data_IF_605443283112
#
_entry.id   IF_605443283112
#
_cell.length_a   1.000
_cell.length_b   1.000
_cell.length_c   1.000
_cell.angle_alpha   90.00
_cell.angle_beta   90.00
_cell.angle_gamma   90.00
#
_symmetry.space_group_name_H-M   'P 1'
#
loop_
_entity.id
_entity.type
_entity.pdbx_description
1 polymer ?
#
# COMPACT_ATOMS: atom_id res chain seq x y z
N UNK A 1 11.72 7.05 7.18
CA UNK A 1 11.03 5.80 7.30
C UNK A 1 10.47 5.86 5.40
N UNK A 2 10.79 4.35 5.20
CA UNK A 2 10.66 4.01 3.92
C UNK A 2 8.79 4.45 3.29
N UNK A 3 9.59 4.90 1.99
CA UNK A 3 7.62 5.54 1.29
C UNK A 3 7.39 4.66 0.20
N UNK A 4 6.23 4.51 -0.24
CA UNK A 4 5.44 3.44 -1.40
C UNK A 4 6.27 3.60 -2.64
N UNK A 5 6.63 5.19 -2.05
CA UNK A 5 7.80 5.59 -3.81
C UNK A 5 9.02 5.52 -3.55
N UNK A 6 9.42 4.73 -2.65
CA UNK A 6 10.98 4.25 -2.87
C UNK A 6 10.57 3.29 -2.73
N UNK A 7 9.67 1.81 -2.13
CA UNK A 7 9.08 0.59 -2.53
C UNK A 7 9.31 0.49 -3.97
N UNK A 8 8.37 1.62 -5.00
CA UNK A 8 8.01 1.28 -6.13
C UNK A 8 9.51 1.54 -6.88
N UNK A 9 10.36 2.67 -6.53
CA UNK A 9 11.53 2.85 -7.19
C UNK A 9 12.70 1.60 -7.11
N UNK A 10 12.72 0.96 -5.70
CA UNK A 10 13.41 -0.28 -5.14
C UNK A 10 12.66 -1.30 -6.34
N UNK A 11 11.91 -1.66 -6.74
CA UNK A 11 11.26 -2.62 -7.24
C UNK A 11 11.42 -2.63 -8.66
N UNK A 12 11.43 -1.27 -9.12
CA UNK A 12 12.36 -0.86 -10.64
C UNK A 12 13.64 -1.29 -10.52
N UNK A 13 14.58 -0.41 -9.80
CA UNK A 13 15.56 -1.53 -9.33
C UNK A 13 16.65 -2.33 -9.38
N UNK A 14 15.39 -3.43 -8.40
CA UNK A 14 15.96 -4.56 -8.80
C UNK A 14 15.93 -5.53 -10.42
N UNK A 15 15.39 -4.68 -11.53
CA UNK A 15 15.49 -5.30 -12.56
C UNK A 15 16.78 -4.99 -13.29
N UNK A 16 17.76 -4.04 -12.33
CA UNK A 16 19.21 -3.70 -12.67
C UNK A 16 19.79 -4.61 -12.57
N UNK A 17 19.54 -5.93 -11.20
CA UNK A 17 20.06 -6.59 -11.22
C UNK A 17 21.39 -7.65 -12.32
N UNK A 18 19.89 -7.79 -13.25
CA UNK A 18 20.22 -8.70 -14.51
C UNK A 18 21.74 -8.16 -15.04
N UNK A 19 22.53 -8.67 -15.44
CA UNK A 19 23.81 -8.50 -16.10
C UNK A 19 23.79 -8.59 -17.34
N UNK A 20 22.63 -8.99 -18.12
CA UNK A 20 22.53 -9.45 -19.55
C UNK A 20 21.38 -8.52 -19.97
N UNK A 21 21.13 -7.64 -18.89
CA UNK A 21 20.43 -6.30 -19.39
C UNK A 21 20.82 -4.95 -19.90
N UNK A 22 20.96 -4.46 -21.05
CA UNK A 22 21.17 -3.12 -21.23
C UNK A 22 20.72 -1.70 -21.10
N UNK A 23 21.42 -0.92 -21.51
CA UNK A 23 21.10 0.33 -21.25
C UNK A 23 20.30 0.71 -19.56
N UNK A 24 21.09 0.18 -19.22
CA UNK A 24 21.03 0.78 -17.40
C UNK A 24 22.21 1.43 -16.32
N UNK A 25 21.84 2.11 -16.51
CA UNK A 25 23.17 3.13 -15.60
C UNK A 25 23.77 2.47 -14.79
N UNK A 26 23.76 1.02 -13.88
CA UNK A 26 24.40 0.64 -13.40
C UNK A 26 24.13 -0.84 -12.86
N UNK A 27 24.57 -1.97 -12.99
CA UNK A 27 24.19 -2.91 -12.59
C UNK A 27 24.64 -3.00 -10.56
N UNK A 28 23.32 -3.47 -9.53
CA UNK A 28 23.43 -2.94 -7.95
C UNK A 28 24.23 -4.11 -7.58
N UNK A 29 25.21 -3.58 -7.04
CA UNK A 29 26.22 -4.70 -6.19
C UNK A 29 25.88 -4.41 -4.80
N UNK A 30 26.52 -5.48 -3.47
CA UNK A 30 26.47 -5.81 -2.40
C UNK A 30 27.76 -4.61 -1.90
N UNK A 31 26.97 -3.66 -1.14
CA UNK A 31 27.97 -2.38 -0.81
C UNK A 31 27.31 -1.09 -1.06
N UNK A 32 27.33 -1.13 -2.41
CA UNK A 32 26.82 -0.62 -2.97
C UNK A 32 25.48 0.92 -2.28
N UNK A 33 25.36 2.55 -2.36
CA UNK A 33 24.86 3.14 -1.89
C UNK A 33 23.48 3.67 -3.39
N UNK A 34 22.72 3.45 -2.81
CA UNK A 34 21.34 3.83 -3.96
C UNK A 34 21.24 5.27 -3.00
N UNK A 35 21.12 6.32 -3.71
CA UNK A 35 20.96 7.51 -3.64
C UNK A 35 19.40 8.21 -4.54
N UNK A 36 18.88 9.26 -4.03
CA UNK A 36 18.28 10.32 -4.79
C UNK A 36 18.55 11.40 -6.06
N UNK A 37 20.27 10.91 -6.04
CA UNK A 37 20.68 11.23 -6.99
C UNK A 37 20.89 10.08 -8.36
N UNK A 38 20.86 9.37 -7.64
CA UNK A 38 21.24 8.35 -8.68
C UNK A 38 20.02 7.64 -9.56
N UNK A 39 19.07 7.31 -8.36
CA UNK A 39 17.56 6.76 -8.79
C UNK A 39 16.81 7.72 -8.60
N UNK A 40 16.17 8.12 -9.47
CA UNK A 40 15.38 9.53 -9.53
C UNK A 40 14.03 8.91 -8.88
N UNK A 41 13.51 9.92 -8.28
CA UNK A 41 12.50 9.61 -6.91
C UNK A 41 12.58 8.86 -5.65
N UNK A 42 13.76 7.98 -5.40
CA UNK A 42 13.81 7.76 -3.90
C UNK A 42 13.93 9.42 -2.75
N UNK A 43 13.32 8.93 -1.70
CA UNK A 43 13.10 9.66 -0.61
C UNK A 43 14.68 10.03 0.29
N UNK A 44 14.94 9.34 0.10
CA UNK A 44 16.23 8.43 0.95
C UNK A 44 17.05 7.73 0.53
N UNK A 45 18.27 7.83 0.91
CA UNK A 45 19.58 6.97 0.46
C UNK A 45 19.49 5.40 1.00
N UNK A 46 19.88 3.98 0.26
CA UNK A 46 20.16 2.60 0.99
C UNK A 46 21.37 2.14 0.46
N UNK A 47 21.80 1.31 1.52
CA UNK A 47 22.48 0.51 1.04
C UNK A 47 22.30 -1.01 0.49
N UNK A 48 22.70 -1.36 -0.35
CA UNK A 48 22.92 -2.46 -1.03
C UNK A 48 23.26 -3.84 0.22
N UNK A 49 22.67 -4.63 0.50
CA UNK A 49 22.93 -5.72 1.48
C UNK A 49 23.58 -6.63 0.69
N UNK A 50 22.30 -7.52 -0.24
CA UNK A 50 22.55 -8.44 -0.91
C UNK A 50 22.39 -8.47 -2.60
N UNK A 51 22.69 -8.94 -3.42
CA UNK A 51 21.97 -8.92 -4.73
C UNK A 51 21.94 -10.26 -5.32
N UNK A 52 21.31 -11.27 -6.01
CA UNK A 52 20.90 -12.20 -6.61
C UNK A 52 20.35 -12.24 -8.24
N UNK A 53 21.36 -12.85 -8.48
CA UNK A 53 21.47 -12.78 -10.25
C UNK A 53 21.43 -13.82 -10.61
N UNK A 54 19.99 -15.00 -10.49
CA UNK A 54 20.08 -16.15 -11.24
C UNK A 54 19.99 -16.47 -12.13
N UNK A 55 21.10 -16.48 -13.29
CA UNK A 55 21.02 -16.59 -14.69
C UNK A 55 20.26 -18.00 -15.17
N UNK A 56 20.08 -19.40 -14.49
CA UNK A 56 19.79 -20.47 -14.98
C UNK A 56 18.01 -20.13 -14.96
N UNK A 57 17.38 -19.66 -13.78
CA UNK A 57 16.04 -19.37 -13.67
C UNK A 57 15.70 -18.31 -14.07
N UNK A 58 15.98 -17.14 -13.90
CA UNK A 58 16.04 -15.79 -14.48
C UNK A 58 15.43 -14.89 -12.96
N UNK A 59 15.66 -15.45 -12.06
CA UNK A 59 15.74 -14.84 -10.71
C UNK A 59 16.26 -13.63 -10.35
N UNK A 60 15.42 -12.85 -10.21
CA UNK A 60 16.94 -11.42 -9.74
C UNK A 60 15.86 -10.56 -8.89
N UNK A 61 16.71 -10.36 -7.78
CA UNK A 61 16.60 -9.91 -6.45
C UNK A 61 17.55 -8.66 -5.95
N UNK A 62 17.60 -7.85 -4.68
CA UNK A 62 18.32 -6.97 -3.98
C UNK A 62 17.42 -7.14 -2.82
N UNK A 63 18.17 -6.86 -1.68
CA UNK A 63 18.30 -6.82 -0.17
C UNK A 63 18.99 -4.85 -0.13
N UNK A 64 18.17 -4.41 0.51
CA UNK A 64 18.73 -3.08 1.41
C UNK A 64 18.44 -2.81 2.64
N UNK A 65 19.09 -1.52 2.82
CA UNK A 65 18.43 -1.13 4.02
C UNK A 65 18.59 0.59 4.30
N UNK A 66 17.62 1.29 4.59
CA UNK A 66 18.03 2.40 4.56
C UNK A 66 18.92 2.61 5.22
N UNK A 67 19.24 4.25 5.09
CA UNK A 67 20.56 4.92 5.85
C UNK A 67 19.72 6.22 6.02
N UNK A 68 19.79 6.37 7.68
CA UNK A 68 19.55 7.32 8.47
C UNK A 68 20.38 8.08 8.84
N UNK A 69 20.33 9.32 9.16
CA UNK A 69 21.27 10.08 9.76
C UNK A 69 22.81 9.21 9.09
N UNK A 70 23.06 9.13 8.05
CA UNK A 70 24.78 8.38 7.82
C UNK A 70 24.98 7.29 8.02
N UNK A 71 24.11 6.49 8.81
CA UNK A 71 24.13 5.01 9.16
C UNK A 71 23.13 4.14 8.56
N UNK A 72 23.39 3.21 8.36
CA UNK A 72 23.14 2.18 7.98
C UNK A 72 21.73 1.13 8.87
N UNK A 73 20.75 1.69 8.71
CA UNK A 73 19.92 1.21 9.80
C UNK A 73 19.28 -0.35 9.09
N UNK A 74 19.96 -1.56 10.13
CA UNK A 74 19.88 -2.91 9.21
C UNK A 74 18.56 -3.19 10.23
N UNK A 75 18.01 -2.40 11.18
CA UNK A 75 16.66 -3.10 11.87
C UNK A 75 15.49 -3.09 10.72
N UNK A 76 15.82 -2.39 9.66
CA UNK A 76 14.42 -2.37 8.38
C UNK A 76 15.36 -2.80 7.15
N UNK A 77 14.76 -3.75 6.70
CA UNK A 77 15.35 -4.59 5.52
C UNK A 77 14.41 -4.56 4.38
N UNK A 78 14.37 -4.29 3.40
CA UNK A 78 13.70 -4.64 2.30
C UNK A 78 14.36 -5.41 1.09
N UNK A 79 13.29 -6.37 0.34
CA UNK A 79 13.59 -7.12 -0.74
C UNK A 79 13.10 -6.70 -1.89
N UNK A 80 13.75 -6.66 -2.68
CA UNK A 80 12.91 -6.23 -3.78
C UNK A 80 13.32 -7.22 -4.85
N UNK A 81 11.90 -7.87 -5.66
CA UNK A 81 12.04 -8.33 -6.80
C UNK A 81 12.07 -8.26 -8.13
N UNK A 82 12.88 -8.38 -8.70
CA UNK A 82 12.65 -8.50 -10.21
C UNK A 82 11.58 -9.21 -10.81
N UNK A 83 10.28 -8.52 -12.03
CA UNK A 83 9.67 -9.70 -12.72
C UNK A 83 10.42 -10.16 -13.86
N UNK A 84 10.02 -10.56 -15.09
CA UNK A 84 10.22 -10.95 -16.33
C UNK A 84 10.69 -9.72 -17.20
N UNK A 85 11.78 -9.76 -17.55
CA UNK A 85 12.32 -8.61 -18.72
C UNK A 85 11.57 -8.89 -19.86
N UNK A 86 10.59 -8.30 -20.06
CA UNK A 86 9.53 -8.03 -20.86
C UNK A 86 10.65 -7.40 -22.91
N UNK A 87 11.67 -6.90 -22.72
CA UNK A 87 11.98 -6.51 -23.75
C UNK A 87 12.05 -6.95 -25.03
N UNK A 88 11.60 -8.33 -25.33
CA UNK A 88 11.31 -8.85 -26.10
C UNK A 88 10.15 -10.38 -26.23
N UNK A 89 9.18 -9.75 -26.62
CA UNK A 89 8.19 -10.43 -27.21
C UNK A 89 7.03 -11.25 -26.35
N UNK A 90 5.70 -10.68 -26.63
CA UNK A 90 4.76 -11.74 -26.21
C UNK A 90 4.52 -12.93 -26.22
N UNK A 91 5.37 -13.98 -26.31
CA UNK A 91 5.64 -15.02 -26.14
C UNK A 91 5.66 -15.38 -25.00
N UNK A 92 6.98 -14.27 -24.28
CA UNK A 92 7.14 -14.77 -22.64
C UNK A 92 5.70 -14.24 -21.82
N UNK A 93 4.53 -13.93 -22.60
CA UNK A 93 3.65 -13.73 -21.26
C UNK A 93 2.68 -14.99 -21.02
N UNK A 94 3.26 -16.05 -22.18
CA UNK A 94 2.72 -17.14 -21.84
C UNK A 94 3.93 -18.10 -21.23
N UNK A 95 4.97 -17.68 -20.99
CA UNK A 95 5.75 -18.67 -20.21
C UNK A 95 5.16 -18.18 -18.60
N UNK A 96 5.28 -16.31 -18.38
CA UNK A 96 4.69 -16.08 -17.13
C UNK A 96 3.50 -16.17 -16.43
N UNK A 97 2.39 -16.70 -17.45
CA UNK A 97 1.42 -17.66 -17.43
C UNK A 97 1.44 -18.60 -16.85
N UNK A 98 2.31 -19.47 -17.34
CA UNK A 98 2.35 -20.89 -17.06
C UNK A 98 3.42 -21.13 -15.54
N UNK A 99 4.14 -19.89 -15.38
CA UNK A 99 5.03 -19.85 -14.02
C UNK A 99 3.88 -19.83 -12.64
N UNK A 100 2.60 -18.85 -13.64
CA UNK A 100 2.01 -18.57 -12.41
C UNK A 100 0.93 -19.45 -12.43
N UNK A 101 0.65 -20.57 -13.29
CA UNK A 101 0.22 -22.12 -12.91
C UNK A 101 0.34 -22.64 -12.17
N UNK A 102 1.18 -22.55 -10.89
CA UNK A 102 1.39 -23.24 -10.10
C UNK A 102 2.45 -24.22 -10.21
N UNK A 103 3.31 -24.11 -11.13
CA UNK A 103 4.42 -25.24 -11.19
C UNK A 103 5.80 -24.53 -10.93
N UNK A 104 6.14 -25.08 -9.57
CA UNK A 104 6.98 -25.02 -8.97
C UNK A 104 8.55 -24.97 -9.53
N UNK A 105 8.72 -26.38 -10.18
CA UNK A 105 9.85 -26.99 -10.72
C UNK A 105 9.00 -26.70 -12.52
N UNK A 106 9.69 -25.69 -13.35
CA UNK A 106 10.51 -26.01 -14.66
C UNK A 106 11.14 -26.92 -15.70
N UNK A 107 10.33 -28.17 -16.29
CA UNK A 107 11.58 -28.87 -16.61
C UNK A 107 11.14 -28.64 -18.12
N UNK A 108 12.56 -27.75 -18.75
CA UNK A 108 12.81 -27.34 -19.99
C UNK A 108 13.40 -28.80 -20.56
N UNK A 109 12.69 -29.11 -21.89
CA UNK A 109 13.09 -30.21 -22.46
C UNK A 109 14.62 -29.57 -23.55
N UNK A 110 15.48 -30.39 -23.32
CA UNK A 110 16.33 -30.26 -23.64
C UNK A 110 16.45 -31.10 -24.94
N UNK A 111 16.46 -30.81 -26.11
CA UNK A 111 16.62 -31.39 -27.38
C UNK A 111 17.43 -32.42 -27.45
N UNK A 112 18.87 -32.23 -26.92
CA UNK A 112 20.12 -33.08 -26.72
C UNK A 112 20.61 -33.82 -25.50
N UNK A 113 19.93 -34.21 -24.69
CA UNK A 113 19.87 -34.95 -23.82
C UNK A 113 19.27 -35.18 -22.09
N UNK A 114 19.85 -35.74 -21.42
CA UNK A 114 18.71 -35.61 -19.85
C UNK A 114 18.11 -34.17 -19.50
N UNK A 115 16.54 -33.89 -19.24
CA UNK A 115 16.27 -33.10 -18.71
C UNK A 115 17.17 -32.50 -17.68
N UNK A 116 18.03 -31.46 -17.85
CA UNK A 116 17.94 -30.71 -16.31
C UNK A 116 16.97 -29.88 -15.55
N UNK A 117 16.43 -30.21 -14.59
CA UNK A 117 15.65 -30.20 -13.65
C UNK A 117 15.80 -28.33 -13.03
N UNK A 118 15.56 -27.82 -13.46
CA UNK A 118 16.20 -26.23 -13.10
C UNK A 118 14.59 -26.06 -11.94
N UNK A 119 15.38 -25.15 -10.74
CA UNK A 119 14.70 -25.10 -10.21
C UNK A 119 13.91 -23.65 -10.16
N UNK A 120 12.83 -23.59 -9.58
CA UNK A 120 12.02 -22.95 -10.06
C UNK A 120 12.14 -21.57 -9.00
N UNK A 121 11.49 -19.94 -9.83
CA UNK A 121 12.18 -18.98 -9.28
C UNK A 121 11.47 -18.81 -7.53
N UNK A 122 10.41 -19.41 -7.03
CA UNK A 122 9.79 -19.61 -6.01
C UNK A 122 11.06 -20.04 -4.61
N UNK A 123 11.68 -21.14 -5.46
CA UNK A 123 12.66 -21.93 -4.36
C UNK A 123 13.42 -20.75 -4.37
N UNK A 124 14.17 -20.37 -5.49
CA UNK A 124 15.41 -19.57 -5.48
C UNK A 124 15.35 -18.61 -4.25
N UNK A 125 14.35 -17.84 -5.05
CA UNK A 125 13.46 -16.48 -3.83
C UNK A 125 13.43 -16.66 -2.55
N UNK A 126 13.05 -17.71 -2.25
CA UNK A 126 12.98 -18.13 -0.49
C UNK A 126 14.04 -18.47 0.01
N UNK A 127 14.86 -18.86 -0.70
CA UNK A 127 16.88 -19.26 -0.58
C UNK A 127 17.37 -17.77 -0.53
N UNK A 128 17.44 -17.29 -0.86
CA UNK A 128 17.38 -15.65 -0.90
C UNK A 128 16.91 -15.43 0.33
N UNK A 129 15.13 -15.25 0.63
CA UNK A 129 14.91 -14.28 1.75
C UNK A 129 15.51 -15.04 3.29
N UNK A 130 15.75 -16.23 3.09
CA UNK A 130 16.18 -16.95 4.20
C UNK A 130 17.89 -16.48 4.51
N UNK A 131 18.35 -16.22 3.37
CA UNK A 131 19.51 -15.98 3.97
C UNK A 131 19.54 -14.48 4.32
N UNK A 132 18.57 -13.61 4.19
CA UNK A 132 18.69 -12.22 4.93
C UNK A 132 18.20 -12.62 6.37
N UNK A 133 17.37 -12.96 6.49
CA UNK A 133 16.72 -13.40 7.51
C UNK A 133 18.03 -13.76 8.93
N UNK A 134 18.46 -15.04 8.30
CA UNK A 134 19.99 -15.40 8.83
C UNK A 134 20.80 -14.24 9.71
N UNK A 135 21.21 -13.24 7.89
CA UNK A 135 22.04 -12.33 7.71
C UNK A 135 21.72 -11.29 9.08
N UNK A 136 20.60 -11.22 9.24
CA UNK A 136 19.49 -9.82 9.95
C UNK A 136 18.04 -10.19 10.48
N UNK A 137 19.06 -11.50 11.64
CA UNK A 137 17.99 -12.11 12.51
C UNK A 137 16.89 -10.98 13.27
N UNK A 138 17.10 -9.72 13.43
CA UNK A 138 16.31 -8.66 14.39
C UNK A 138 15.62 -7.58 13.52
N UNK A 139 15.93 -7.93 11.56
CA UNK A 139 15.38 -6.68 11.20
C UNK A 139 14.00 -7.15 10.57
N UNK A 140 12.99 -6.09 10.85
CA UNK A 140 11.91 -5.90 10.28
C UNK A 140 11.73 -6.33 8.52
N UNK A 141 11.49 -6.94 7.92
CA UNK A 141 11.65 -7.25 6.03
C UNK A 141 10.27 -6.78 5.85
N UNK A 142 10.23 -5.98 4.52
CA UNK A 142 9.93 -5.89 3.82
C UNK A 142 9.56 -6.31 2.47
N UNK A 143 8.76 -7.04 1.99
CA UNK A 143 9.11 -7.30 0.31
C UNK A 143 8.07 -6.26 -0.46
N UNK A 144 8.98 -6.60 -2.01
CA UNK A 144 8.67 -5.45 -2.76
C UNK A 144 8.87 -5.87 -4.25
N UNK A 145 7.87 -6.08 -5.48
CA UNK A 145 8.13 -6.17 -6.34
C UNK A 145 7.34 -5.03 -7.94
N UNK A 146 7.48 -5.81 -8.72
CA UNK A 146 6.59 -5.70 -9.61
C UNK A 146 6.17 -6.63 -11.28
N UNK A 147 4.87 -6.83 -10.87
CA UNK A 147 4.76 -8.07 -11.99
C UNK A 147 5.11 -9.30 -11.66
N UNK A 148 5.99 -10.75 -12.00
CA UNK A 148 6.33 -11.46 -11.56
C UNK A 148 7.03 -11.60 -10.18
N UNK A 149 7.84 -10.31 -10.27
CA UNK A 149 9.01 -9.80 -8.90
C UNK A 149 7.67 -9.82 -7.85
N UNK A 150 6.46 -9.46 -7.92
CA UNK A 150 5.31 -9.15 -7.27
C UNK A 150 4.65 -10.10 -6.33
N UNK A 151 4.81 -10.89 -7.80
CA UNK A 151 4.17 -12.35 -7.12
C UNK A 151 4.90 -12.84 -5.93
N UNK A 152 6.76 -13.36 -6.37
CA UNK A 152 7.38 -13.58 -5.48
C UNK A 152 7.22 -13.02 -4.57
N UNK A 153 7.36 -11.59 -4.53
CA UNK A 153 7.62 -10.36 -3.55
C UNK A 153 6.32 -10.82 -2.56
N UNK A 154 4.80 -11.03 -2.64
CA UNK A 154 3.75 -11.65 -1.88
C UNK A 154 4.16 -12.57 -1.42
N UNK A 155 4.52 -14.09 -2.07
CA UNK A 155 4.81 -15.09 -1.81
C UNK A 155 5.50 -15.41 -0.66
N UNK A 156 7.08 -14.78 -0.81
CA UNK A 156 8.29 -14.63 -0.02
C UNK A 156 7.34 -14.12 1.73
N UNK A 157 6.37 -13.00 1.03
CA UNK A 157 5.91 -12.25 2.71
C UNK A 157 5.45 -13.21 3.10
N UNK A 158 4.56 -13.90 2.74
CA UNK A 158 2.99 -14.77 3.05
C UNK A 158 4.11 -15.96 3.63
N UNK A 159 4.83 -16.56 3.18
CA UNK A 159 5.60 -17.72 3.81
C UNK A 159 6.60 -17.60 4.82
N UNK A 160 7.24 -16.37 5.44
CA UNK A 160 7.66 -15.82 6.19
C UNK A 160 7.31 -15.16 6.85
N UNK A 161 5.72 -14.62 7.02
CA UNK A 161 5.21 -13.79 7.51
C UNK A 161 5.72 -11.89 7.95
N UNK A 162 5.97 -11.94 6.58
CA UNK A 162 6.52 -10.33 6.72
C UNK A 162 5.19 -9.38 5.68
N UNK A 163 5.35 -8.14 5.76
CA UNK A 163 5.14 -7.12 5.20
C UNK A 163 5.55 -7.20 3.56
N UNK A 164 4.68 -6.79 3.08
CA UNK A 164 4.71 -6.05 1.10
C UNK A 164 3.97 -5.23 0.97
N UNK A 165 4.77 -4.44 0.41
CA UNK A 165 4.35 -3.57 -0.80
C UNK A 165 4.65 -3.38 -2.22
N UNK A 166 3.93 -3.90 -3.04
CA UNK A 166 4.28 -3.98 -4.53
C UNK A 166 3.25 -3.35 -5.60
N UNK A 167 3.32 -3.73 -6.88
CA UNK A 167 2.47 -3.08 -7.97
C UNK A 167 2.38 -4.06 -8.87
N UNK A 168 1.47 -3.86 -9.50
CA UNK A 168 0.94 -4.90 -10.66
C UNK A 168 1.10 -6.54 -10.70
N UNK A 169 1.37 -7.00 -9.67
CA UNK A 169 1.53 -8.34 -9.44
C UNK A 169 0.32 -9.39 -9.83
N UNK A 170 0.41 -10.44 -10.29
CA UNK A 170 -0.53 -11.82 -9.94
C UNK A 170 -0.69 -12.16 -8.46
N UNK A 171 -2.20 -12.90 -8.25
CA UNK A 171 -1.68 -13.67 -6.60
C UNK A 171 -0.98 -14.61 -6.72
N UNK A 172 -0.44 -14.95 -6.01
CA UNK A 172 0.62 -16.54 -5.83
C UNK A 172 -0.49 -17.30 -4.72
N UNK A 173 -1.49 -16.95 -4.40
CA UNK A 173 -2.56 -17.36 -3.89
C UNK A 173 -2.38 -19.35 -3.49
N UNK A 174 -2.43 -19.95 -4.78
CA UNK A 174 -2.15 -21.05 -5.45
C UNK A 174 -1.40 -21.97 -4.12
N UNK A 175 0.32 -21.11 -4.72
CA UNK A 175 0.98 -21.81 -4.25
C UNK A 175 1.73 -22.03 -3.22
N UNK A 176 1.09 -20.92 -2.12
CA UNK A 176 1.62 -20.69 -0.80
C UNK A 176 0.97 -22.27 0.12
N UNK A 177 1.85 -22.41 0.93
CA UNK A 177 1.31 -23.22 2.13
C UNK A 177 0.20 -22.94 2.73
N UNK A 178 -0.36 -24.05 3.68
CA UNK A 178 -1.36 -23.76 4.10
C UNK A 178 -0.99 -22.82 5.60
N UNK A 179 -0.03 -22.75 5.72
CA UNK A 179 0.24 -21.65 7.17
C UNK A 179 0.57 -20.64 6.98
N UNK A 180 0.86 -20.38 5.65
CA UNK A 180 0.91 -19.04 4.70
C UNK A 180 -0.13 -18.44 4.21
N UNK A 181 -0.97 -19.56 3.87
CA UNK A 181 -2.79 -18.84 3.84
C UNK A 181 -3.81 -18.36 4.62
N UNK A 182 -3.53 -19.27 5.59
CA UNK A 182 -4.41 -19.21 7.27
C UNK A 182 -3.55 -17.60 7.74
N UNK A 183 -2.17 -17.51 7.91
CA UNK A 183 -1.38 -16.24 8.42
C UNK A 183 -1.68 -14.64 7.34
N UNK A 184 -2.04 -15.48 5.81
CA UNK A 184 -2.78 -13.92 4.91
C UNK A 184 -4.60 -13.64 5.47
N UNK A 185 -5.23 -14.73 5.47
CA UNK A 185 -6.54 -14.60 6.31
C UNK A 185 -6.59 -14.18 7.61
N UNK A 186 -5.77 -14.41 8.66
CA UNK A 186 -5.19 -13.74 9.76
C UNK A 186 -4.81 -12.66 10.12
N UNK A 187 -4.20 -11.64 8.68
CA UNK A 187 -3.52 -10.80 8.78
C UNK A 187 -3.85 -9.76 7.91
N UNK A 188 -4.92 -9.44 7.45
CA UNK A 188 -5.91 -8.38 6.27
C UNK A 188 -5.09 -7.24 6.40
N UNK A 189 -4.34 -6.99 5.71
CA UNK A 189 -3.54 -5.35 4.89
C UNK A 189 -1.72 -5.33 5.31
N UNK A 190 -1.55 -6.37 5.62
CA UNK A 190 0.25 -6.58 5.84
C UNK A 190 0.31 -6.85 4.56
N UNK A 191 -0.27 -7.59 3.63
CA UNK A 191 -0.19 -8.05 1.96
C UNK A 191 -0.83 -6.87 1.26
N UNK A 192 0.35 -5.91 0.58
CA UNK A 192 -0.50 -4.71 -0.54
C UNK A 192 0.22 -4.65 -1.68
N UNK A 193 -0.89 -5.16 -2.77
CA UNK A 193 -0.63 -4.81 -4.40
C UNK A 193 -1.41 -4.33 -4.91
N UNK A 194 -1.13 -2.67 -5.07
CA UNK A 194 -1.47 -1.77 -5.85
C UNK A 194 -1.33 -2.51 -7.41
N UNK A 195 -2.57 -2.57 -7.90
CA UNK A 195 -3.03 -2.89 -9.14
C UNK A 195 -3.81 -1.78 -10.10
N UNK A 196 -3.34 -1.68 -11.23
CA UNK A 196 -4.01 -0.48 -12.32
C UNK A 196 -5.24 -1.32 -12.58
N UNK A 197 -6.46 -1.29 -12.24
CA UNK A 197 -7.80 -1.73 -13.03
C UNK A 197 -8.07 -2.08 -14.28
N UNK A 198 -7.45 -1.49 -14.85
CA UNK A 198 -6.77 -1.87 -16.40
C UNK A 198 -5.90 -3.06 -17.12
N UNK A 199 -4.84 -3.09 -16.32
CA UNK A 199 -3.46 -4.11 -16.04
C UNK A 199 -4.42 -5.60 -16.28
N UNK A 200 -4.11 -6.02 -17.48
CA UNK A 200 -4.55 -7.23 -17.83
C UNK A 200 -3.27 -8.29 -16.51
N UNK A 201 -1.92 -8.04 -16.72
CA UNK A 201 -0.90 -9.20 -16.09
C UNK A 201 -1.32 -9.24 -14.78
N UNK A 202 -1.56 -7.88 -14.22
CA UNK A 202 -1.51 -7.65 -12.63
C UNK A 202 -2.91 -8.55 -11.89
N UNK A 203 -4.06 -8.25 -12.80
CA UNK A 203 -5.00 -8.66 -12.53
C UNK A 203 -5.70 -10.28 -12.58
N UNK A 204 -4.35 -10.90 -13.48
CA UNK A 204 -4.51 -12.34 -13.60
C UNK A 204 -4.56 -13.03 -12.15
N UNK A 205 -5.28 -14.13 -12.26
CA UNK A 205 -5.12 -15.01 -11.25
C UNK A 205 -6.28 -14.66 -10.08
N UNK A 206 -6.59 -13.43 -10.02
CA UNK A 206 -8.03 -13.08 -9.02
C UNK A 206 -7.29 -12.00 -7.45
N UNK A 207 -8.03 -12.26 -6.56
CA UNK A 207 -7.47 -11.20 -5.39
C UNK A 207 -7.77 -12.27 -4.13
N UNK A 208 -7.31 -13.81 -4.13
CA UNK A 208 -7.75 -14.94 -2.79
C UNK A 208 -6.63 -14.16 -1.57
N UNK A 209 -5.28 -13.85 -1.72
CA UNK A 209 -4.45 -13.47 -0.95
C UNK A 209 -5.35 -12.33 -0.22
N UNK A 210 -6.36 -11.37 -1.01
CA UNK A 210 -6.56 -9.64 -0.26
C UNK A 210 -5.16 -8.97 -0.49
N UNK A 211 -4.58 -9.13 -0.92
CA UNK A 211 -3.43 -8.25 -1.29
C UNK A 211 -3.57 -6.93 -2.43
N UNK A 212 -4.54 -7.30 -3.31
CA UNK A 212 -5.02 -6.61 -4.33
C UNK A 212 -5.74 -5.34 -3.72
N UNK A 213 -5.07 -3.89 -3.93
CA UNK A 213 -5.72 -2.81 -3.97
C UNK A 213 -5.68 -2.23 -5.65
N UNK A 214 -7.07 -2.02 -6.22
CA UNK A 214 -7.46 -2.25 -7.45
C UNK A 214 -7.71 -0.45 -7.89
N UNK A 215 -6.21 0.16 -8.54
CA UNK A 215 -6.41 1.38 -8.86
C UNK A 215 -6.91 2.19 -10.11
N UNK A 216 -7.39 2.89 -10.19
CA UNK A 216 -7.35 3.84 -12.02
C UNK A 216 -6.48 4.63 -11.78
N UNK A 217 -4.66 4.63 -12.70
CA UNK A 217 -3.82 5.10 -12.97
C UNK A 217 -3.46 5.47 -14.23
N UNK A 218 -4.45 5.30 -14.70
CA UNK A 218 -4.86 5.93 -16.31
C UNK A 218 -4.97 7.50 -16.46
N UNK A 219 -3.61 8.13 -17.38
CA UNK A 219 -3.58 9.65 -17.23
C UNK A 219 -4.38 9.78 -18.55
N UNK A 220 -5.62 10.31 -18.56
CA UNK A 220 -6.77 11.06 -19.39
C UNK A 220 -7.17 10.15 -19.93
N UNK A 221 -7.99 9.18 -19.03
CA UNK A 221 -8.76 7.25 -19.19
C UNK A 221 -8.42 6.93 -20.42
N UNK A 222 -9.25 5.28 -20.64
CA UNK A 222 -8.73 4.27 -21.10
C UNK A 222 -8.61 4.22 -22.17
N UNK A 223 -7.69 3.65 -22.82
CA UNK A 223 -6.97 3.57 -24.14
C UNK A 223 -6.60 2.16 -24.34
N UNK A 224 -7.34 0.99 -24.71
CA UNK A 224 -7.08 -0.52 -25.36
C UNK A 224 -5.70 -0.52 -26.07
N UNK A 225 -5.42 0.39 -26.71
CA UNK A 225 -4.32 0.29 -27.75
C UNK A 225 -2.97 0.66 -26.72
N UNK A 226 -3.02 0.93 -25.43
CA UNK A 226 -1.90 1.30 -24.37
C UNK A 226 -1.78 0.45 -23.40
N UNK A 227 -2.28 -0.61 -23.91
CA UNK A 227 -2.85 -2.25 -22.30
C UNK A 227 -1.40 -2.60 -21.61
N UNK A 228 -0.43 -2.19 -22.15
CA UNK A 228 1.26 -2.52 -21.42
C UNK A 228 1.05 -0.94 -20.64
N UNK A 229 1.22 0.04 -21.25
CA UNK A 229 1.22 0.86 -20.51
C UNK A 229 0.69 1.22 -18.96
N UNK A 230 -0.49 0.10 -18.60
CA UNK A 230 -1.10 0.66 -17.50
C UNK A 230 -0.51 -1.24 -16.73
N UNK A 231 0.49 -1.53 -17.09
CA UNK A 231 1.58 -2.74 -16.06
C UNK A 231 2.61 -1.62 -15.85
N UNK A 232 3.05 -0.64 -16.24
CA UNK A 232 4.41 -0.32 -16.33
C UNK A 232 3.69 0.54 -14.85
N UNK A 233 5.60 0.59 -14.13
CA UNK A 233 5.61 0.76 -12.82
C UNK A 233 5.70 2.47 -12.85
N UNK A 234 6.01 3.26 -13.85
CA UNK A 234 5.44 4.90 -14.31
C UNK A 234 4.16 5.43 -14.27
N UNK A 235 3.27 4.32 -14.30
CA UNK A 235 1.98 4.70 -14.38
C UNK A 235 1.20 5.40 -12.88
N UNK A 236 2.30 4.88 -11.76
CA UNK A 236 1.96 5.16 -10.55
C UNK A 236 2.52 6.44 -10.51
N UNK A 237 1.81 7.26 -9.57
CA UNK A 237 2.10 8.77 -8.98
C UNK A 237 2.02 8.59 -7.44
N UNK A 238 2.85 9.68 -7.20
CA UNK A 238 3.28 9.95 -5.83
C UNK A 238 3.29 11.19 -5.33
N UNK A 239 2.77 11.63 -4.17
CA UNK A 239 3.03 12.92 -3.45
C UNK A 239 3.78 13.42 -2.68
N UNK A 240 4.19 14.47 -2.48
CA UNK A 240 5.64 15.28 -1.54
C UNK A 240 6.02 14.38 -0.37
N UNK A 241 5.11 13.10 -0.01
CA UNK A 241 5.45 12.65 1.28
C UNK A 241 5.43 11.38 0.67
N UNK A 242 5.98 10.88 -0.67
CA UNK A 242 6.30 9.65 -1.32
C UNK A 242 4.95 8.72 -1.02
N UNK A 243 3.39 9.04 -0.68
CA UNK A 243 2.42 8.22 -0.86
C UNK A 243 1.80 7.97 -2.27
N UNK A 244 1.31 6.75 -2.59
CA UNK A 244 0.78 6.34 -3.64
C UNK A 244 -0.91 7.27 -3.73
N UNK A 245 -0.82 7.95 -5.02
CA UNK A 245 -1.75 8.91 -5.50
C UNK A 245 -2.86 8.50 -6.45
N UNK A 246 -3.64 8.03 -6.40
CA UNK A 246 -4.48 7.85 -7.33
C UNK A 246 -5.27 8.44 -8.32
N UNK A 247 -4.81 9.08 -9.62
CA UNK A 247 -5.71 9.96 -10.69
C UNK A 247 -7.02 8.98 -10.56
N UNK A 248 -8.12 10.12 -10.11
CA UNK A 248 -9.80 9.25 -10.71
C UNK A 248 -10.00 8.72 -9.48
N UNK A 249 -9.67 8.44 -8.94
CA UNK A 249 -10.23 7.81 -7.39
C UNK A 249 -9.60 8.80 -6.23
N UNK A 250 -10.61 9.02 -5.00
CA UNK A 250 -10.38 10.03 -4.06
C UNK A 250 -9.30 9.16 -3.57
N UNK A 251 -8.39 10.27 -3.19
CA UNK A 251 -7.35 9.95 -1.99
C UNK A 251 -7.64 9.14 -0.84
N UNK A 252 -8.89 9.31 -0.73
CA UNK A 252 -9.65 8.24 0.39
C UNK A 252 -9.49 6.73 0.24
N UNK A 253 -9.82 6.31 -0.76
CA UNK A 253 -9.32 4.77 -0.72
C UNK A 253 -7.87 4.15 -0.73
N UNK A 254 -6.77 4.92 -1.00
CA UNK A 254 -5.80 4.64 -0.86
C UNK A 254 -5.35 4.66 0.70
N UNK A 255 -5.48 6.46 0.99
CA UNK A 255 -5.38 6.66 2.89
C UNK A 255 -6.03 5.36 3.48
N UNK A 256 -7.62 5.13 3.14
CA UNK A 256 -8.12 3.71 3.99
C UNK A 256 -7.32 2.43 4.04
N UNK A 257 -6.68 2.50 3.17
CA UNK A 257 -5.97 0.79 2.94
C UNK A 257 -5.06 0.59 3.34
N UNK A 258 -4.11 2.54 3.57
CA UNK A 258 -2.78 2.37 4.04
C UNK A 258 -3.17 2.43 5.87
N UNK A 259 -4.21 3.01 6.04
CA UNK A 259 -4.33 3.20 7.93
C UNK A 259 -4.49 1.54 8.68
N UNK A 260 -5.64 0.98 7.50
CA UNK A 260 -5.47 -0.47 7.46
C UNK A 260 -4.25 -1.63 7.61
N UNK A 261 -3.60 -1.20 6.75
CA UNK A 261 -2.35 -1.93 6.44
C UNK A 261 -1.63 -1.11 7.40
N UNK A 262 -1.39 -0.10 8.35
CA UNK A 262 -0.24 0.07 9.07
C UNK A 262 -0.90 -0.59 10.55
N UNK A 263 -1.96 -0.45 10.66
CA UNK A 263 -2.81 -0.95 11.84
C UNK A 263 -2.41 -2.37 12.12
N UNK A 264 -2.57 -3.05 10.96
CA UNK A 264 -2.29 -4.52 10.83
C UNK A 264 -0.58 -4.93 10.51
N UNK A 265 -0.13 -3.51 10.57
CA UNK A 265 1.73 -4.16 10.99
C UNK A 265 2.33 -3.65 12.43
N UNK A 266 1.55 -2.55 12.85
CA UNK A 266 1.65 -2.13 14.32
C UNK A 266 1.02 -3.94 15.37
N UNK A 267 0.28 -4.27 14.96
CA UNK A 267 -0.59 -5.87 15.29
C UNK A 267 0.11 -6.60 15.58
N UNK A 268 0.83 -6.90 14.10
CA UNK A 268 1.96 -7.91 13.82
C UNK A 268 2.87 -7.77 14.60
N UNK A 269 4.08 -6.81 14.73
CA UNK A 269 4.98 -6.11 15.29
C UNK A 269 4.39 -6.91 16.63
N UNK A 270 3.79 -6.27 17.41
CA UNK A 270 2.84 -6.74 18.70
C UNK A 270 2.91 -8.35 18.92
N UNK A 271 2.24 -9.23 17.72
CA UNK A 271 2.17 -10.45 18.15
C UNK A 271 3.95 -10.80 18.14
N UNK A 272 4.78 -10.08 16.81
CA UNK A 272 6.19 -11.12 17.10
C UNK A 272 7.03 -10.52 18.80
N UNK A 273 6.50 -9.92 19.41
CA UNK A 273 7.42 -9.27 20.81
C UNK A 273 6.64 -10.28 21.41
N UNK A 274 5.22 -10.46 21.36
CA UNK A 274 4.39 -11.35 22.18
C UNK A 274 4.95 -12.96 22.58
N UNK A 275 5.55 -13.25 20.58
CA UNK A 275 5.97 -14.58 20.77
C UNK A 275 7.27 -14.54 21.20
N UNK A 276 8.37 -13.14 20.94
CA UNK A 276 9.84 -13.41 21.37
C UNK A 276 9.45 -13.61 23.02
N UNK A 277 8.80 -12.72 23.56
CA UNK A 277 8.41 -13.31 25.43
C UNK A 277 7.90 -14.67 25.29
N UNK A 278 7.06 -15.00 24.80
CA UNK A 278 6.99 -16.71 25.13
C UNK A 278 8.12 -17.35 25.13
N UNK A 279 8.98 -17.39 24.15
CA UNK A 279 10.09 -18.14 23.75
C UNK A 279 11.65 -18.08 24.88
N UNK A 280 11.49 -16.67 25.08
CA UNK A 280 12.49 -16.60 26.44
C UNK A 280 12.06 -17.07 27.77
N UNK A 281 11.24 -16.96 27.93
CA UNK A 281 10.13 -17.25 29.52
C UNK A 281 9.55 -18.81 29.69
N UNK A 282 9.22 -19.19 28.72
CA UNK A 282 8.26 -20.44 28.16
C UNK A 282 6.65 -19.91 28.56
N UNK A 283 6.58 -18.93 28.62
CA UNK A 283 5.10 -18.35 28.73
C UNK A 283 4.98 -16.86 28.74
N UNK A 284 4.09 -16.47 28.85
CA UNK A 284 3.81 -15.24 29.49
C UNK A 284 3.50 -14.84 30.73
N UNK A 285 3.96 -14.08 31.66
CA UNK A 285 4.07 -13.30 33.01
C UNK A 285 2.05 -12.82 33.09
N UNK A 286 1.54 -12.53 33.46
CA UNK A 286 0.34 -11.77 34.15
C UNK A 286 0.70 -9.98 33.69
N UNK A 287 1.75 -9.62 33.78
CA UNK A 287 2.31 -8.36 33.66
C UNK A 287 1.95 -8.32 32.24
N UNK A 288 3.08 -9.26 31.39
CA UNK A 288 3.45 -8.89 29.73
C UNK A 288 2.21 -9.74 29.15
N UNK A 289 1.46 -10.33 29.67
CA UNK A 289 0.10 -10.28 29.00
C UNK A 289 -1.04 -8.69 28.78
N UNK A 290 -0.91 -8.03 30.54
CA UNK A 290 -1.49 -7.39 30.60
C UNK A 290 -0.97 -5.69 29.01
N UNK A 291 0.37 -6.32 29.49
CA UNK A 291 0.85 -5.44 28.31
C UNK A 291 0.32 -5.50 26.78
N UNK A 292 0.52 -6.91 26.17
CA UNK A 292 0.27 -7.28 25.04
C UNK A 292 -1.24 -6.90 25.06
N UNK A 293 -2.18 -7.18 25.60
CA UNK A 293 -3.28 -7.22 24.98
C UNK A 293 -3.88 -5.71 25.51
N UNK A 294 -3.32 -4.90 25.75
CA UNK A 294 -3.27 -3.08 26.43
C UNK A 294 -2.73 -2.62 25.15
N UNK A 295 -1.82 -3.07 24.55
CA UNK A 295 -1.05 -2.81 23.03
C UNK A 295 -1.67 -3.04 22.09
N UNK A 296 -2.32 -4.54 22.09
CA UNK A 296 -3.43 -4.45 20.84
C UNK A 296 -4.54 -3.78 21.08
N UNK A 297 -5.53 -3.40 22.45
CA UNK A 297 -6.30 -2.74 22.10
C UNK A 297 -6.18 -1.18 21.67
N UNK A 298 -5.26 -0.49 22.19
CA UNK A 298 -4.37 0.55 22.00
C UNK A 298 -4.04 0.82 20.16
N UNK A 299 -3.68 0.19 19.51
CA UNK A 299 -3.31 -0.15 18.04
C UNK A 299 -4.73 0.26 17.49
N UNK A 300 -5.55 -0.81 18.14
CA UNK A 300 -6.83 -1.19 17.19
C UNK A 300 -7.87 0.42 17.55
N UNK A 301 -7.63 0.98 18.83
CA UNK A 301 -8.31 1.87 18.90
C UNK A 301 -8.08 3.19 18.08
N UNK A 302 -6.46 3.50 18.18
CA UNK A 302 -5.61 4.34 17.00
C UNK A 302 -6.14 4.24 15.84
N UNK A 303 -6.22 2.88 14.95
CA UNK A 303 -6.79 2.51 13.80
C UNK A 303 -8.24 3.03 13.31
N UNK A 304 -8.61 2.28 14.66
CA UNK A 304 -10.17 3.03 14.22
C UNK A 304 -10.75 4.49 14.28
N UNK A 305 -9.69 5.30 15.48
CA UNK A 305 -10.19 6.40 15.26
C UNK A 305 -9.43 7.28 14.41
N UNK A 306 -8.10 6.82 13.80
CA UNK A 306 -7.92 7.36 12.19
C UNK A 306 -8.92 7.82 11.46
N UNK A 307 -9.56 6.19 11.08
CA UNK A 307 -10.45 5.56 10.00
C UNK A 307 -11.39 6.98 9.88
N UNK A 308 -12.25 6.94 11.07
CA UNK A 308 -13.52 7.88 11.21
C UNK A 308 -13.41 9.44 11.16
N UNK A 309 -12.17 9.78 11.81
CA UNK A 309 -11.71 10.93 11.76
C UNK A 309 -11.52 11.62 10.01
N UNK A 310 -10.72 10.60 9.34
CA UNK A 310 -10.85 10.44 8.26
C UNK A 310 -12.01 10.93 7.37
N UNK A 311 -12.83 9.99 7.59
CA UNK A 311 -14.25 9.40 7.06
C UNK A 311 -15.08 10.87 7.07
N UNK A 312 -15.29 11.08 8.48
CA UNK A 312 -16.21 12.29 8.81
C UNK A 312 -15.72 13.71 8.29
N UNK A 313 -14.07 13.92 7.94
CA UNK A 313 -13.46 15.07 7.33
C UNK A 313 -14.02 15.04 5.94
N UNK A 314 -13.70 14.26 5.38
CA UNK A 314 -14.20 14.05 3.93
C UNK A 314 -15.32 14.48 3.70
N UNK A 315 -16.22 13.88 4.49
CA UNK A 315 -17.42 14.15 4.39
C UNK A 315 -18.15 15.49 4.61
N UNK A 316 -17.55 16.09 5.55
CA UNK A 316 -17.39 17.18 5.74
C UNK A 316 -17.20 18.37 4.43
N UNK A 317 -15.63 18.04 4.34
CA UNK A 317 -15.22 18.86 3.25
C UNK A 317 -16.44 18.60 1.81
N UNK A 318 -16.75 17.37 1.27
CA UNK A 318 -17.85 16.88 0.17
C UNK A 318 -19.02 17.76 0.09
N UNK A 319 -19.65 17.87 1.85
CA UNK A 319 -20.55 19.31 1.74
C UNK A 319 -20.56 20.32 1.50
N UNK A 320 -19.34 21.09 1.87
CA UNK A 320 -18.52 22.28 1.69
C UNK A 320 -18.75 22.03 0.24
N UNK A 321 -18.14 21.51 -0.47
CA UNK A 321 -18.19 22.04 -1.50
C UNK A 321 -18.82 21.79 -2.61
N UNK A 322 -20.27 21.08 -2.08
CA UNK A 322 -21.42 21.06 -2.85
C UNK A 322 -22.43 22.53 -2.34
N UNK A 323 -21.84 22.92 -1.51
CA UNK A 323 -22.46 24.36 -1.45
C UNK A 323 -21.54 25.60 -2.14
N UNK A 324 -20.11 25.19 -2.11
CA UNK A 324 -19.81 26.17 -3.20
C UNK A 324 -20.15 25.90 -4.60
N UNK A 325 -20.41 24.98 -5.15
CA UNK A 325 -20.99 24.22 -6.55
C UNK A 325 -22.12 25.05 -6.32
N UNK A 326 -23.34 25.08 -5.51
CA UNK A 326 -24.69 25.54 -5.44
C UNK A 326 -24.05 26.92 -6.05
N UNK A 327 -23.34 27.45 -5.22
CA UNK A 327 -23.25 29.23 -5.68
C UNK A 327 -22.87 29.53 -6.45
N UNK A 328 -21.67 28.65 -7.46
CA UNK A 328 -21.15 28.97 -8.73
C UNK A 328 -22.52 28.47 -9.83
N UNK A 329 -22.82 27.36 -9.65
CA UNK A 329 -24.40 26.88 -10.55
C UNK A 329 -25.40 28.43 -10.90
N UNK A 330 -25.64 29.36 -9.51
CA UNK A 330 -26.37 30.17 -9.79
C UNK A 330 -25.78 31.83 -10.46
N UNK A 331 -24.82 31.81 -9.38
CA UNK A 331 -23.73 32.57 -10.52
C UNK A 331 -24.15 32.51 -11.80
N UNK A 332 -23.43 31.30 -12.43
CA UNK A 332 -23.74 30.86 -14.28
C UNK A 332 -25.02 30.62 -14.41
N UNK A 333 -25.98 30.60 -13.53
CA UNK A 333 -27.22 30.74 -14.02
C UNK A 333 -27.38 32.40 -14.56
N UNK A 334 -27.37 33.20 -13.70
CA UNK A 334 -27.80 34.55 -14.04
C UNK A 334 -26.85 35.19 -15.09
N UNK A 335 -25.58 35.44 -14.88
CA UNK A 335 -24.83 35.70 -16.19
C UNK A 335 -25.60 35.18 -17.68
N UNK A 336 -25.35 33.69 -17.78
CA UNK A 336 -26.04 32.89 -18.96
C UNK A 336 -27.39 33.97 -19.43
N UNK A 337 -28.42 33.77 -18.19
CA UNK A 337 -29.87 34.49 -18.30
C UNK A 337 -29.18 36.04 -18.91
N UNK A 338 -28.53 36.68 -18.16
CA UNK A 338 -28.00 38.13 -18.83
C UNK A 338 -27.42 38.12 -20.07
N UNK A 339 -26.57 37.06 -20.43
CA UNK A 339 -26.42 36.75 -22.08
C UNK A 339 -27.18 36.84 -23.06
N UNK A 340 -28.71 36.29 -22.72
CA UNK A 340 -29.73 35.88 -23.56
C UNK A 340 -30.65 37.22 -23.55
N UNK A 341 -30.64 38.10 -22.11
CA UNK A 341 -31.92 39.05 -22.63
C UNK A 341 -31.02 40.33 -22.04
N UNK A 342 -30.28 40.73 -23.04
CA UNK A 342 -29.22 41.76 -23.10
C UNK A 342 -30.15 43.33 -22.90
N UNK A 343 -31.40 43.14 -23.42
CA UNK A 343 -32.27 44.67 -23.22
C UNK A 343 -32.54 44.58 -21.77
N UNK A 344 -32.30 43.50 -21.39
CA UNK A 344 -33.12 43.74 -19.90
C UNK A 344 -32.25 44.33 -18.59
N UNK A 345 -32.70 44.90 -17.22
CA UNK A 345 -31.62 45.22 -16.26
C UNK A 345 -31.45 44.05 -15.55
N UNK A 346 -30.82 43.80 -14.77
CA UNK A 346 -30.30 42.85 -14.01
C UNK A 346 -32.17 41.83 -12.98
N UNK A 347 -32.48 43.25 -12.46
CA UNK A 347 -33.34 43.01 -11.52
C UNK A 347 -34.71 42.02 -12.31
N UNK A 348 -34.76 42.88 -13.60
CA UNK A 348 -35.68 41.74 -14.71
C UNK A 348 -35.39 40.31 -14.90
N UNK A 349 -33.80 40.33 -15.13
CA UNK A 349 -33.21 38.90 -15.49
C UNK A 349 -33.51 37.77 -13.94
N UNK A 350 -33.44 38.50 -13.27
CA UNK A 350 -33.73 37.97 -11.32
C UNK A 350 -35.19 37.22 -11.57
N UNK A 351 -36.24 38.16 -11.92
CA UNK A 351 -37.83 38.28 -12.06
C UNK A 351 -38.21 37.35 -12.70
N UNK A 352 -37.71 37.25 -14.06
CA UNK A 352 -37.62 35.89 -15.39
C UNK A 352 -37.32 34.74 -14.54
N UNK A 353 -36.23 34.49 -14.05
CA UNK A 353 -35.23 33.22 -13.51
C UNK A 353 -36.97 32.85 -12.15
N UNK A 354 -37.15 33.56 -11.42
CA UNK A 354 -38.33 33.39 -10.48
C UNK A 354 -39.59 33.04 -10.91
N UNK A 355 -39.56 33.53 -12.19
CA UNK A 355 -40.60 33.05 -12.49
C UNK A 355 -41.34 31.87 -13.73
N UNK A 356 -39.38 31.35 -13.85
CA UNK A 356 -39.50 29.99 -14.15
C UNK A 356 -38.76 28.27 -13.18
N UNK A 357 -38.96 29.56 -11.72
CA UNK A 357 -38.91 28.68 -10.52
C UNK A 357 -37.34 28.60 -10.48
N UNK A 358 -36.56 29.14 -10.71
CA UNK A 358 -34.97 29.25 -10.48
C UNK A 358 -34.71 30.93 -9.46
N UNK A 359 -34.34 30.19 -8.70
CA UNK A 359 -33.97 31.57 -7.25
C UNK A 359 -32.72 31.16 -6.63
N UNK A 360 -32.51 32.10 -6.04
CA UNK A 360 -31.06 32.38 -5.17
C UNK A 360 -31.31 31.27 -4.28
N UNK A 361 -32.85 31.39 -3.85
CA UNK A 361 -33.07 30.76 -1.87
C UNK A 361 -33.16 29.17 -2.64
N UNK A 362 -33.74 28.79 -3.85
CA UNK A 362 -33.94 27.15 -3.82
C UNK A 362 -32.55 27.22 -4.82
N UNK A 363 -31.56 27.52 -5.44
CA UNK A 363 -30.35 26.96 -5.57
C UNK A 363 -29.32 26.98 -4.83
N UNK A 364 -29.57 28.06 -4.17
CA UNK A 364 -27.78 28.22 -3.02
C UNK A 364 -28.68 28.00 -1.65
N UNK A 365 -29.83 29.13 -1.16
CA UNK A 365 -30.24 28.83 0.60
C UNK A 365 -30.94 27.37 1.02
N UNK A 366 -31.88 26.56 0.02
CA UNK A 366 -31.87 25.32 0.72
C UNK A 366 -30.71 24.34 0.34
N UNK A 367 -29.96 24.26 -0.52
CA UNK A 367 -28.54 23.55 -0.40
C UNK A 367 -28.24 23.97 0.46
N UNK A 368 -27.68 25.19 1.08
CA UNK A 368 -26.43 25.33 2.10
C UNK A 368 -27.11 25.00 3.24
N UNK A 369 -28.32 25.47 3.84
CA UNK A 369 -29.19 25.02 4.88
C UNK A 369 -29.17 23.30 5.26
N UNK A 370 -29.50 22.60 3.97
CA UNK A 370 -29.25 21.01 4.06
C UNK A 370 -27.90 20.74 4.13
N UNK A 371 -26.92 20.99 3.58
CA UNK A 371 -25.63 20.93 3.99
C UNK A 371 -24.81 20.69 5.17
N UNK A 372 -25.37 22.17 5.54
CA UNK A 372 -24.80 23.19 6.83
C UNK A 372 -25.05 22.20 7.70
N UNK A 373 -26.54 21.68 7.93
CA UNK A 373 -27.33 20.31 8.92
C UNK A 373 -26.63 19.26 9.33
N UNK A 374 -25.87 18.79 7.93
CA UNK A 374 -25.19 17.70 7.46
C UNK A 374 -23.60 17.88 8.75
N UNK A 375 -22.83 18.83 7.96
CA UNK A 375 -21.55 19.71 8.24
C UNK A 375 -21.56 19.24 9.56
N UNK A 376 -22.67 19.43 10.62
CA UNK A 376 -22.93 19.83 12.03
C UNK A 376 -23.31 18.78 12.56
N UNK A 377 -24.06 17.68 11.88
CA UNK A 377 -24.12 16.35 12.32
C UNK A 377 -22.96 15.76 12.55
N UNK A 378 -22.09 15.74 11.49
CA UNK A 378 -20.98 15.17 11.00
C UNK A 378 -19.93 15.21 12.09
N UNK A 379 -19.86 16.81 12.22
CA UNK A 379 -19.03 17.14 13.67
C UNK A 379 -19.41 16.76 14.63
N UNK A 380 -20.39 16.84 15.27
CA UNK A 380 -20.98 15.94 16.69
C UNK A 380 -20.12 14.89 16.79
N UNK A 381 -20.78 13.81 15.66
CA UNK A 381 -20.18 12.39 15.76
C UNK A 381 -18.66 12.45 15.97
N UNK A 382 -18.10 13.55 15.28
CA UNK A 382 -16.33 13.05 15.74
C UNK A 382 -16.06 13.95 16.63
N UNK A 383 -16.75 15.14 17.40
CA UNK A 383 -16.35 15.15 18.87
C UNK A 383 -17.07 14.01 20.02
N UNK A 384 -17.62 12.99 20.17
CA UNK A 384 -18.62 12.49 20.84
C UNK A 384 -17.22 11.32 20.62
N UNK A 385 -17.24 11.23 19.24
CA UNK A 385 -16.24 9.81 19.00
C UNK A 385 -14.65 9.95 19.76
N UNK A 386 -14.50 11.31 19.29
CA UNK A 386 -12.80 11.67 20.33
C UNK A 386 -13.19 11.61 21.22
N UNK A 387 -14.07 12.18 22.23
CA UNK A 387 -14.46 11.96 23.74
C UNK A 387 -14.90 10.58 23.82
N UNK A 388 -15.66 9.44 23.33
CA UNK A 388 -15.09 8.34 23.47
C UNK A 388 -13.88 7.63 23.74
N UNK A 389 -13.16 7.53 22.58
CA UNK A 389 -11.75 7.41 22.26
C UNK A 389 -10.65 7.61 23.66
N UNK A 390 -10.86 8.91 23.97
CA UNK A 390 -9.88 9.31 24.90
C UNK A 390 -10.31 8.69 26.24
N UNK A 391 -11.89 8.24 26.48
CA UNK A 391 -11.72 7.52 27.87
C UNK A 391 -11.90 6.38 27.90
N UNK A 392 -11.66 5.65 26.87
CA UNK A 392 -11.30 4.13 25.96
C UNK A 392 -9.74 4.64 26.88
N UNK A 393 -8.98 5.01 25.85
CA UNK A 393 -7.42 4.87 25.89
C UNK A 393 -7.27 5.19 27.90
N UNK A 394 -7.73 6.30 28.45
CA UNK A 394 -7.53 6.78 29.68
C UNK A 394 -7.59 5.33 30.58
N UNK A 395 -8.72 4.63 30.15
CA UNK A 395 -8.91 3.49 30.94
C UNK A 395 -8.00 2.22 30.84
N UNK A 396 -7.37 2.28 29.17
CA UNK A 396 -6.13 0.99 29.25
C UNK A 396 -5.16 1.56 30.00
N UNK A 397 -5.01 3.05 30.17
CA UNK A 397 -4.18 3.43 30.83
C UNK A 397 -4.15 3.73 32.25
N UNK A 398 -4.98 3.36 33.02
CA UNK A 398 -5.05 3.36 34.10
C UNK A 398 -5.20 2.14 34.67
N UNK A 399 -5.30 0.40 33.71
CA UNK A 399 -5.19 -0.48 34.19
C UNK A 399 -3.78 -1.12 34.17
N UNK A 400 -3.08 -0.14 33.20
CA UNK A 400 -1.44 -0.25 32.57
C UNK A 400 -0.55 0.13 34.33
N UNK A 401 -1.07 0.99 34.77
CA UNK A 401 -0.67 2.05 35.77
C UNK A 401 -0.76 1.20 37.27
N UNK A 402 -2.36 0.24 37.41
CA UNK A 402 -2.02 -0.46 38.50
C UNK A 402 -1.47 -1.85 38.16
N UNK A 403 -1.18 -2.27 37.44
CA UNK A 403 -0.26 -3.32 36.90
C UNK A 403 1.04 -3.43 37.38
N UNK A 404 1.65 -2.41 36.89
CA UNK A 404 2.23 -1.74 37.57
C UNK A 404 2.50 -1.67 39.01
N UNK A 405 2.10 -0.51 39.22
CA UNK A 405 1.86 -0.43 40.94
C UNK A 405 1.92 -1.80 41.79
N UNK A 406 1.15 -3.03 41.62
CA UNK A 406 0.92 -4.20 41.91
C UNK A 406 2.50 -4.69 41.85
N UNK A 407 3.12 -4.34 40.71
CA UNK A 407 4.40 -5.03 40.61
C UNK A 407 5.48 -4.84 41.39
N UNK A 408 5.20 -3.30 41.64
CA UNK A 408 6.41 -2.56 43.04
C UNK A 408 6.12 -3.42 43.76
N UNK A 409 4.83 -3.77 44.85
CA UNK A 409 4.32 -3.97 45.58
C UNK A 409 4.56 -4.85 46.31
N UNK A 410 4.57 -5.99 45.50
CA UNK A 410 5.04 -7.62 45.26
C UNK A 410 6.42 -8.11 45.43
N UNK A 411 7.32 -6.43 44.70
CA UNK A 411 8.83 -7.14 44.81
C UNK A 411 8.94 -6.57 45.99
N UNK A 412 9.02 -7.08 47.60
CA UNK A 412 9.35 -6.94 48.73
C UNK A 412 9.37 -8.50 49.49
#
# INVERSE_FOLDING_TARGET
MTTEKDLNRLADTSYWVDKGKENIPFNPKKGMILTPKTIKGLTQPYKVLKVEDNTKNGMQAMAVAPIKNGVVDTSEVIIAYAGTNFDDNLDRLTDATTVVGGNMDLSIPQWWGSPEKIEGQAVTAQKFATSIKESYPKALVTTTGHSLGEYLAIYIAAENQWKNTGFNGPDPYTILSDEAKKWVKDNPGLLVNYRNKHDKIGNFGGNKTGAAILLDASKGGYNPIKSLDYHDLSAWQFDKSGNLVAPGRSSRDSRLAQMEATTSYQLWNLSVLSDNLRKSHGGLSSSEEIFINSGEALIVLNGASTVMEDGLTTVMKDYQQAITEAEELWRETVERAQGIGMDLSHDEVIEALASGGATQRSIVGETTTFYEQKMDSAKRMLDEYRVLMSEIKASIDQQVAKDQQLAKEIQF
#
